data_IF_431703802058
#
_entry.id   IF_431703802058
#
_cell.length_a   1.000
_cell.length_b   1.000
_cell.length_c   1.000
_cell.angle_alpha   90.00
_cell.angle_beta   90.00
_cell.angle_gamma   90.00
#
_symmetry.space_group_name_H-M   'P 1'
#
loop_
_entity.id
_entity.type
_entity.pdbx_description
1 polymer ?
#
# COMPACT_ATOMS: atom_id res chain seq x y z
N UNK A 1 5.12 -24.26 -18.52
CA UNK A 1 4.78 -23.95 -17.06
C UNK A 1 4.26 -23.12 -17.37
N UNK A 2 2.77 -22.99 -16.00
CA UNK A 2 2.31 -21.96 -16.05
C UNK A 2 2.58 -20.26 -15.40
N UNK A 3 2.20 -19.34 -16.56
CA UNK A 3 3.73 -18.04 -15.93
C UNK A 3 3.32 -17.62 -14.62
N UNK A 4 1.88 -18.17 -14.11
CA UNK A 4 1.68 -17.45 -12.65
C UNK A 4 1.91 -18.30 -11.44
N UNK A 5 3.14 -19.74 -11.86
CA UNK A 5 3.44 -20.04 -10.58
C UNK A 5 4.45 -19.47 -9.97
N UNK A 6 3.88 -18.66 -9.26
CA UNK A 6 4.99 -18.24 -7.78
C UNK A 6 5.64 -18.81 -7.01
N UNK A 7 6.60 -18.95 -6.72
CA UNK A 7 6.90 -19.74 -5.20
C UNK A 7 6.56 -19.03 -4.06
N UNK A 8 5.65 -19.98 -3.44
CA UNK A 8 4.98 -19.74 -2.16
C UNK A 8 6.43 -19.16 -1.04
N UNK A 9 5.92 -18.05 -0.29
CA UNK A 9 6.79 -18.15 0.42
C UNK A 9 6.08 -19.00 2.32
N UNK A 10 7.31 -19.32 3.06
CA UNK A 10 6.69 -19.94 4.34
C UNK A 10 8.08 -19.41 5.20
N UNK A 11 7.24 -19.75 6.58
CA UNK A 11 8.10 -19.25 7.86
C UNK A 11 7.59 -19.96 8.71
N UNK A 12 7.73 -20.77 10.22
CA UNK A 12 7.73 -21.49 11.28
C UNK A 12 7.39 -20.22 12.37
N UNK A 13 7.20 -19.04 12.41
CA UNK A 13 7.05 -18.73 13.09
C UNK A 13 6.08 -17.59 12.65
N UNK A 14 5.71 -17.13 11.43
CA UNK A 14 4.67 -16.04 10.80
C UNK A 14 4.90 -15.29 11.06
N UNK A 15 6.63 -14.96 11.19
CA UNK A 15 7.44 -13.69 11.12
C UNK A 15 8.37 -13.32 10.10
N UNK A 16 9.04 -14.39 10.29
CA UNK A 16 10.16 -14.67 9.02
C UNK A 16 9.70 -15.35 8.24
N UNK A 17 9.41 -14.86 6.86
CA UNK A 17 9.31 -15.37 6.13
C UNK A 17 10.08 -15.86 4.69
N UNK A 18 10.38 -16.94 4.31
CA UNK A 18 11.21 -16.94 3.55
C UNK A 18 11.25 -17.78 2.15
N UNK A 19 11.01 -17.23 0.98
CA UNK A 19 10.59 -17.90 -0.21
C UNK A 19 10.91 -19.38 -0.48
N UNK A 20 10.18 -19.79 -0.78
CA UNK A 20 10.61 -21.28 -1.32
C UNK A 20 11.83 -21.26 -2.61
N UNK A 21 12.52 -22.25 -2.48
CA UNK A 21 13.99 -22.46 -3.70
C UNK A 21 13.48 -22.58 -4.52
N UNK A 22 13.80 -22.64 -5.61
CA UNK A 22 13.35 -23.30 -7.23
C UNK A 22 13.36 -24.63 -7.26
N UNK A 23 14.41 -25.16 -6.22
CA UNK A 23 14.43 -26.82 -6.75
C UNK A 23 13.43 -27.27 -5.96
N UNK A 24 12.35 -26.58 -5.23
CA UNK A 24 11.23 -26.75 -4.60
C UNK A 24 10.22 -27.63 -5.76
N UNK A 25 10.15 -27.26 -6.77
CA UNK A 25 9.73 -27.60 -8.04
C UNK A 25 8.43 -27.77 -8.40
N UNK A 26 7.77 -26.82 -8.10
CA UNK A 26 6.35 -26.35 -8.33
C UNK A 26 6.12 -26.65 -9.75
N UNK A 27 5.06 -27.54 -9.39
CA UNK A 27 3.90 -28.04 -10.44
C UNK A 27 2.27 -27.45 -10.29
N UNK A 28 1.92 -27.31 -11.16
CA UNK A 28 0.35 -27.40 -11.41
C UNK A 28 -0.66 -28.15 -12.49
N UNK A 29 -1.30 -28.71 -12.15
CA UNK A 29 -2.10 -29.65 -13.06
C UNK A 29 -3.39 -29.94 -11.83
N UNK A 30 -4.45 -29.92 -12.98
CA UNK A 30 -6.07 -30.02 -12.22
C UNK A 30 -6.23 -29.04 -11.53
N UNK A 31 -5.99 -27.79 -11.27
CA UNK A 31 -6.37 -26.36 -10.37
C UNK A 31 -5.39 -27.12 -9.25
N UNK A 32 -4.48 -27.36 -8.98
CA UNK A 32 -3.41 -27.88 -7.79
C UNK A 32 -1.94 -27.55 -8.13
N UNK A 33 -1.93 -26.93 -7.22
CA UNK A 33 -0.28 -26.31 -7.14
C UNK A 33 0.18 -27.50 -5.76
N UNK A 34 1.07 -27.95 -6.68
CA UNK A 34 1.96 -28.74 -5.92
C UNK A 34 3.46 -27.67 -5.62
N UNK A 35 4.03 -28.11 -4.63
CA UNK A 35 5.85 -27.76 -4.15
C UNK A 35 6.00 -28.41 -2.87
N UNK A 36 7.35 -28.75 -3.10
CA UNK A 36 8.26 -29.45 -2.09
C UNK A 36 8.64 -28.66 -1.08
N UNK A 37 8.67 -28.60 0.31
CA UNK A 37 9.47 -27.99 1.07
C UNK A 37 10.72 -28.72 2.05
N UNK A 38 11.72 -28.15 1.34
CA UNK A 38 12.92 -28.79 1.70
C UNK A 38 13.72 -29.54 2.97
N UNK A 39 13.23 -28.43 4.19
CA UNK A 39 13.84 -28.60 5.06
C UNK A 39 12.71 -28.13 6.76
N UNK A 40 11.83 -29.00 6.80
CA UNK A 40 10.82 -28.82 7.75
C UNK A 40 11.93 -29.36 8.95
N UNK A 41 12.19 -28.63 10.45
CA UNK A 41 12.33 -28.92 11.37
C UNK A 41 11.96 -30.23 11.83
N UNK A 42 12.74 -31.39 12.41
CA UNK A 42 11.79 -32.47 13.17
C UNK A 42 10.91 -31.86 14.34
N UNK A 43 9.96 -32.65 14.06
CA UNK A 43 8.77 -31.86 15.70
C UNK A 43 8.16 -30.77 14.97
N UNK A 44 8.54 -30.31 14.30
CA UNK A 44 7.71 -28.74 13.54
C UNK A 44 5.75 -29.33 13.77
N UNK A 45 4.63 -28.60 14.50
CA UNK A 45 3.61 -29.24 14.54
C UNK A 45 3.01 -27.88 13.46
N UNK A 46 3.16 -27.16 12.88
CA UNK A 46 2.41 -26.24 12.62
C UNK A 46 3.94 -25.30 11.62
N UNK A 47 3.53 -25.08 10.72
CA UNK A 47 4.11 -23.49 9.71
C UNK A 47 3.51 -22.71 9.13
N UNK A 48 3.92 -21.57 8.62
CA UNK A 48 3.20 -20.72 7.61
C UNK A 48 3.39 -20.94 6.43
N UNK A 49 2.49 -20.67 5.89
CA UNK A 49 2.87 -20.46 4.17
C UNK A 49 1.57 -19.20 3.15
N UNK A 50 2.36 -18.82 2.67
CA UNK A 50 1.59 -17.23 1.77
C UNK A 50 2.26 -17.65 0.29
N UNK A 51 1.43 -17.34 -0.37
CA UNK A 51 1.44 -16.84 -2.19
C UNK A 51 2.62 -15.80 -2.17
N UNK A 52 2.37 -14.54 -0.97
CA UNK A 52 3.39 -13.93 -1.24
C UNK A 52 4.13 -13.38 0.15
N UNK A 53 5.20 -12.48 0.64
CA UNK A 53 5.43 -11.76 2.11
C UNK A 53 4.08 -11.24 2.46
N UNK A 54 3.77 -11.72 3.15
CA UNK A 54 2.84 -11.14 4.46
C UNK A 54 2.97 -9.68 4.79
N UNK A 55 1.87 -8.66 4.66
CA UNK A 55 2.26 -7.32 5.16
C UNK A 55 0.72 -6.68 6.53
N UNK A 56 1.19 -7.71 7.49
CA UNK A 56 -0.28 -7.47 8.62
C UNK A 56 -0.07 -5.93 9.06
N UNK A 57 -1.70 -5.85 9.64
CA UNK A 57 -1.74 -4.79 10.40
C UNK A 57 -0.25 -4.11 11.18
N UNK A 58 -0.30 -5.45 12.39
CA UNK A 58 0.97 -5.20 13.06
C UNK A 58 2.33 -4.46 12.41
N UNK A 59 2.54 -5.39 11.74
CA UNK A 59 4.02 -4.78 10.47
C UNK A 59 4.16 -3.40 10.52
N UNK A 60 2.79 -2.20 9.61
CA UNK A 60 2.81 -1.36 9.91
C UNK A 60 2.35 -0.98 10.74
N UNK A 61 1.84 -0.98 12.03
CA UNK A 61 2.04 -0.09 12.81
C UNK A 61 3.69 -0.40 13.85
N UNK A 62 4.09 -1.13 13.92
CA UNK A 62 5.68 -1.09 13.46
C UNK A 62 6.79 -0.35 12.87
N UNK A 63 6.38 0.20 11.51
CA UNK A 63 6.50 1.20 10.66
C UNK A 63 5.77 2.27 10.60
N UNK A 64 4.94 2.24 11.20
CA UNK A 64 4.19 3.76 11.62
C UNK A 64 5.09 4.21 12.92
N UNK A 65 5.31 3.70 14.12
CA UNK A 65 6.30 4.25 14.74
C UNK A 65 7.58 4.73 14.14
N UNK A 66 8.53 3.73 13.55
CA UNK A 66 9.63 4.14 12.97
C UNK A 66 9.68 5.42 11.86
N UNK A 67 8.47 5.32 10.96
CA UNK A 67 7.94 6.96 10.12
C UNK A 67 7.88 8.00 11.75
N UNK A 68 7.42 8.40 12.36
CA UNK A 68 6.73 8.85 13.07
C UNK A 68 8.16 9.45 13.85
N UNK A 69 9.21 8.87 13.81
CA UNK A 69 10.40 8.91 14.54
C UNK A 69 10.69 10.75 13.47
N UNK A 70 10.71 10.79 12.84
CA UNK A 70 10.81 11.83 11.96
C UNK A 70 10.46 12.96 12.30
N UNK A 71 10.47 14.22 12.49
CA UNK A 71 9.99 15.47 12.83
C UNK A 71 9.31 16.46 11.76
N UNK A 72 9.55 15.86 10.33
CA UNK A 72 8.81 16.28 8.94
C UNK A 72 7.48 15.38 8.55
N UNK A 73 7.13 14.52 9.41
CA UNK A 73 5.91 13.80 9.16
C UNK A 73 4.66 14.57 10.41
N UNK A 74 3.67 14.67 9.86
CA UNK A 74 2.71 14.97 10.49
C UNK A 74 1.16 13.58 10.35
N UNK A 75 1.03 13.12 11.35
CA UNK A 75 -0.19 11.97 10.79
C UNK A 75 -1.15 12.77 11.49
N UNK A 76 -2.09 12.35 10.64
CA UNK A 76 -3.62 12.58 10.58
C UNK A 76 -4.87 11.08 10.63
N UNK A 77 -5.65 10.95 11.26
CA UNK A 77 -6.58 9.94 11.24
C UNK A 77 -7.89 10.35 10.19
N UNK A 78 -8.20 10.17 9.15
CA UNK A 78 -8.65 10.64 7.90
C UNK A 78 -9.97 9.90 8.09
N UNK A 79 -9.92 8.86 9.04
CA UNK A 79 -11.27 8.14 9.32
C UNK A 79 -11.20 6.74 9.38
N UNK A 80 -11.89 6.31 9.28
CA UNK A 80 -11.99 4.41 10.14
C UNK A 80 -12.55 3.28 9.00
N UNK A 81 -12.08 2.21 8.81
CA UNK A 81 -12.54 1.08 8.02
C UNK A 81 -13.96 0.76 8.41
N UNK A 82 -14.65 0.16 7.54
CA UNK A 82 -16.08 -0.78 8.30
C UNK A 82 -16.04 -1.53 9.38
N UNK A 83 -14.56 -2.31 10.05
CA UNK A 83 -14.07 -3.02 10.87
C UNK A 83 -13.80 -1.85 12.67
N UNK A 84 -13.42 -1.15 11.53
CA UNK A 84 -13.03 0.28 12.76
C UNK A 84 -11.61 0.60 12.93
N UNK A 85 -10.97 0.20 12.35
CA UNK A 85 -9.14 0.30 11.86
C UNK A 85 -9.03 1.40 11.15
N UNK A 86 -8.28 2.48 12.52
CA UNK A 86 -8.01 3.95 11.83
C UNK A 86 -7.03 3.89 10.12
N UNK A 87 -8.01 4.64 10.00
CA UNK A 87 -7.29 4.85 8.26
C UNK A 87 -6.27 6.54 8.32
N UNK A 88 -5.31 6.25 8.02
CA UNK A 88 -4.31 7.25 8.23
C UNK A 88 -3.54 8.03 7.17
N UNK A 89 -3.35 9.15 7.08
CA UNK A 89 -2.48 10.08 6.53
C UNK A 89 -1.38 10.44 6.90
N UNK A 90 -0.39 10.37 6.59
CA UNK A 90 1.32 10.94 7.00
C UNK A 90 1.14 11.78 5.85
N UNK A 91 1.52 12.95 6.51
CA UNK A 91 1.89 14.42 5.36
C UNK A 91 3.60 14.49 5.61
N UNK A 92 4.35 14.81 4.64
CA UNK A 92 5.64 14.73 4.89
C UNK A 92 6.38 16.34 4.26
N UNK A 93 7.08 17.33 5.03
CA UNK A 93 7.05 18.31 4.17
C UNK A 93 8.75 18.91 5.61
N UNK A 94 9.30 19.35 4.62
CA UNK A 94 9.72 20.87 5.28
C UNK A 94 9.18 22.04 5.60
N UNK A 95 9.45 22.44 6.94
CA UNK A 95 8.53 23.47 7.41
C UNK A 95 8.17 24.87 6.66
N UNK A 96 9.42 25.15 5.49
CA UNK A 96 9.53 25.91 4.79
C UNK A 96 8.69 25.74 3.30
N UNK A 97 8.53 24.15 2.85
CA UNK A 97 7.96 24.05 1.72
C UNK A 97 6.01 23.98 2.08
N UNK A 98 5.90 23.87 3.47
CA UNK A 98 4.70 23.19 4.22
C UNK A 98 3.91 25.07 4.12
N UNK A 99 5.20 25.67 4.56
CA UNK A 99 4.53 27.37 4.95
C UNK A 99 4.77 28.14 3.32
N UNK A 100 5.00 27.41 2.10
CA UNK A 100 4.85 27.40 0.48
C UNK A 100 3.50 27.78 0.17
N UNK A 101 2.38 28.53 -0.15
CA UNK A 101 1.17 28.80 -0.85
C UNK A 101 1.90 27.92 -1.96
N UNK A 102 0.40 26.63 -2.34
CA UNK A 102 0.70 26.05 -3.85
C UNK A 102 2.21 25.72 -3.95
N UNK A 103 2.79 25.05 -2.99
CA UNK A 103 3.89 23.78 -3.23
C UNK A 103 2.95 22.50 -3.60
N UNK A 104 3.61 22.23 -4.79
CA UNK A 104 2.83 21.01 -5.50
C UNK A 104 2.81 19.56 -4.49
N UNK A 105 1.92 18.77 -4.54
CA UNK A 105 1.79 17.76 -3.77
C UNK A 105 2.01 16.17 -4.03
N UNK A 106 2.78 14.98 -3.54
CA UNK A 106 2.96 13.79 -4.07
C UNK A 106 1.94 12.91 -3.38
N UNK A 107 0.79 12.49 -3.74
CA UNK A 107 -0.16 12.07 -2.91
C UNK A 107 -0.21 10.40 -3.63
N UNK A 108 0.07 9.63 -2.55
CA UNK A 108 0.63 7.78 -2.56
C UNK A 108 -0.57 7.80 -1.83
N UNK A 109 -1.02 6.34 -1.92
CA UNK A 109 -1.78 5.23 -1.05
C UNK A 109 -1.46 3.66 -1.99
N UNK A 110 -1.66 2.57 -0.93
CA UNK A 110 -1.32 1.58 -0.92
C UNK A 110 -2.40 0.48 -0.68
N UNK A 111 -2.39 -0.59 -0.85
CA UNK A 111 -3.70 -1.61 -0.25
C UNK A 111 -4.76 -1.29 -0.66
N UNK A 112 -5.13 -0.89 -1.77
CA UNK A 112 -6.82 -0.95 -2.07
C UNK A 112 -7.19 -2.23 -2.10
N UNK A 113 -6.32 -3.06 -2.83
CA UNK A 113 -6.36 -4.61 -2.69
C UNK A 113 -5.53 -5.22 -1.72
N UNK A 114 -6.11 -6.02 -0.30
CA UNK A 114 -5.24 -6.13 0.81
C UNK A 114 -4.24 -7.31 -0.01
N UNK A 115 -4.63 -8.21 -0.52
CA UNK A 115 -3.44 -9.56 -0.96
C UNK A 115 -2.42 -8.84 -2.06
N UNK A 116 -2.19 -7.44 -2.49
CA UNK A 116 -1.22 -6.50 -3.12
C UNK A 116 -0.13 -6.54 -2.33
N UNK A 117 0.32 -7.16 -2.24
CA UNK A 117 1.38 -6.76 -0.51
C UNK A 117 2.87 -6.11 -0.79
N UNK A 118 3.35 -6.42 -2.54
CA UNK A 118 4.02 -5.61 -3.09
C UNK A 118 4.29 -3.82 -2.78
N UNK A 119 2.97 -3.69 -3.14
CA UNK A 119 2.21 -2.10 -2.65
C UNK A 119 2.68 -1.65 -1.49
N UNK A 120 2.71 -2.19 -0.24
CA UNK A 120 3.04 -1.63 0.94
C UNK A 120 4.79 -2.02 1.17
N UNK A 121 5.65 -2.69 0.42
CA UNK A 121 6.80 -2.75 0.58
C UNK A 121 7.65 -1.57 -0.36
N UNK A 122 7.04 -1.21 -1.11
CA UNK A 122 7.45 -0.13 -2.21
C UNK A 122 6.76 1.05 -1.01
N UNK A 123 5.87 1.43 -0.64
CA UNK A 123 5.72 2.74 0.12
C UNK A 123 6.95 2.64 1.34
N UNK A 124 6.89 1.26 1.86
CA UNK A 124 7.96 0.75 3.06
C UNK A 124 9.44 1.87 2.75
N UNK A 125 10.01 1.32 1.18
CA UNK A 125 11.34 1.21 1.20
C UNK A 125 11.41 3.22 0.38
N UNK A 126 10.27 3.97 -0.14
CA UNK A 126 10.08 5.09 -0.61
C UNK A 126 10.38 5.78 0.94
N UNK A 127 9.58 5.62 1.80
CA UNK A 127 9.50 6.31 3.00
C UNK A 127 10.98 6.16 3.98
N UNK A 128 11.47 5.26 3.76
CA UNK A 128 12.92 4.93 4.58
C UNK A 128 13.94 5.62 3.63
N UNK A 129 13.86 6.17 2.19
CA UNK A 129 14.83 6.57 1.63
C UNK A 129 14.64 7.80 1.52
N UNK A 130 13.20 8.21 1.88
CA UNK A 130 12.58 10.05 1.93
C UNK A 130 12.88 10.29 3.62
N UNK A 131 12.83 9.60 4.30
CA UNK A 131 12.77 9.89 5.50
C UNK A 131 14.42 9.87 6.05
N UNK A 132 14.92 8.79 5.66
CA UNK A 132 15.97 8.45 6.74
C UNK A 132 17.21 8.05 5.95
N UNK A 133 17.79 7.97 4.63
CA UNK A 133 18.70 7.90 4.06
C UNK A 133 19.46 8.93 4.13
N UNK A 134 19.08 10.24 4.27
CA UNK A 134 20.11 11.24 4.16
C UNK A 134 20.39 11.77 2.79
N UNK A 135 20.02 11.00 2.50
CA UNK A 135 20.30 11.56 0.68
C UNK A 135 20.18 12.83 -0.18
N UNK A 136 20.97 13.52 -0.68
CA UNK A 136 20.65 14.92 -1.12
C UNK A 136 19.45 14.92 -2.17
N UNK A 137 18.97 13.61 -3.10
CA UNK A 137 17.93 14.14 -3.96
C UNK A 137 16.59 13.59 -2.75
N UNK A 138 16.30 13.04 -1.49
CA UNK A 138 15.04 12.91 -0.67
C UNK A 138 15.06 14.69 -0.36
N UNK A 139 16.43 15.38 0.42
CA UNK A 139 16.40 16.30 0.44
C UNK A 139 15.98 17.61 -0.58
N UNK A 140 16.19 17.22 -1.42
CA UNK A 140 15.47 18.37 -2.43
C UNK A 140 14.32 18.25 -3.41
N UNK A 141 14.12 16.62 -3.22
CA UNK A 141 12.42 16.17 -3.22
C UNK A 141 11.81 17.11 -2.36
N UNK A 142 11.80 16.98 -0.58
CA UNK A 142 11.14 17.89 0.36
C UNK A 142 11.60 19.01 0.49
N UNK A 143 12.04 19.67 -0.62
CA UNK A 143 12.03 21.55 -0.28
C UNK A 143 11.30 21.46 -1.38
N UNK A 144 10.78 21.20 -2.82
CA UNK A 144 9.86 21.53 -3.27
C UNK A 144 8.46 21.14 -2.99
N UNK A 145 7.67 19.77 -2.38
CA UNK A 145 6.69 19.00 -2.49
C UNK A 145 6.43 18.85 -1.18
N UNK A 146 5.40 18.34 -0.62
CA UNK A 146 4.63 17.92 0.20
C UNK A 146 4.43 17.36 -0.29
N UNK A 147 4.72 15.68 0.37
CA UNK A 147 4.36 13.77 0.20
C UNK A 147 3.27 13.76 1.20
N UNK A 148 3.01 13.21 0.63
CA UNK A 148 1.35 12.69 1.48
C UNK A 148 1.07 11.25 1.21
N UNK A 149 0.75 10.19 1.92
CA UNK A 149 0.93 8.56 2.33
C UNK A 149 -0.08 8.38 2.93
N UNK A 150 -1.32 7.58 2.29
CA UNK A 150 -2.28 6.99 2.79
C UNK A 150 -1.80 5.49 2.67
N UNK A 151 -0.70 4.83 3.86
CA UNK A 151 0.05 3.75 4.15
C UNK A 151 -1.00 1.93 3.49
N UNK A 152 -2.03 2.51 4.53
CA UNK A 152 -3.08 1.32 3.95
C UNK A 152 -4.70 1.35 3.76
N UNK A 153 -5.23 1.22 2.85
CA UNK A 153 -6.23 1.77 2.38
C UNK A 153 -7.52 0.66 2.91
N UNK A 154 -7.40 -0.64 3.25
CA UNK A 154 -8.07 -1.49 2.78
C UNK A 154 -7.77 -2.68 3.81
N UNK A 155 -7.58 -1.99 5.30
CA UNK A 155 -6.94 -2.63 6.57
C UNK A 155 -8.08 -3.78 7.08
N UNK A 156 -9.01 -3.74 6.76
CA UNK A 156 -10.30 -4.75 6.75
C UNK A 156 -9.90 -5.90 5.92
N UNK A 157 -9.63 -5.90 4.73
CA UNK A 157 -9.34 -6.67 3.98
C UNK A 157 -8.20 -7.96 4.27
N UNK A 158 -7.11 -6.94 5.06
CA UNK A 158 -5.70 -7.36 5.37
C UNK A 158 -5.69 -8.25 6.85
N UNK A 159 -7.22 -7.89 7.70
CA UNK A 159 -7.45 -8.83 9.02
C UNK A 159 -7.85 -9.95 8.34
N UNK A 160 -8.29 -9.54 7.38
CA UNK A 160 -9.45 -11.33 7.26
C UNK A 160 -8.95 -11.59 6.18
N UNK A 161 -7.70 -11.25 4.90
CA UNK A 161 -7.27 -12.62 4.72
C UNK A 161 -7.55 -12.01 3.09
N UNK A 162 -8.43 -11.25 2.74
CA UNK A 162 -9.80 -11.27 1.48
C UNK A 162 -8.00 -10.71 0.65
N UNK A 163 -8.68 -11.74 -0.33
CA UNK A 163 -7.88 -11.31 -1.86
C UNK A 163 -7.75 -9.87 -2.33
N UNK A 164 -9.18 -9.21 -2.49
CA UNK A 164 -9.70 -7.79 -3.26
C UNK A 164 -10.60 -7.04 -2.25
N UNK A 165 -11.48 -7.51 -1.73
CA UNK A 165 -12.11 -6.70 -1.02
C UNK A 165 -12.08 -6.44 0.36
N UNK A 166 -12.92 -5.42 0.57
CA UNK A 166 -12.82 -4.52 2.32
C UNK A 166 -14.08 -5.99 3.11
N UNK A 167 -14.55 -5.38 4.23
CA UNK A 167 -15.00 -6.64 5.05
C UNK A 167 -16.70 -7.07 4.25
N UNK A 168 -17.44 -6.24 3.51
CA UNK A 168 -18.43 -6.29 3.26
C UNK A 168 -18.15 -6.56 1.53
N UNK A 169 -17.46 -7.33 1.74
CA UNK A 169 -17.08 -7.97 -0.19
C UNK A 169 -17.26 -6.66 -0.96
N UNK A 170 -16.56 -5.33 -0.76
CA UNK A 170 -15.98 -4.48 -1.26
C UNK A 170 -14.94 -4.50 -2.22
N UNK A 171 -14.92 -4.54 -3.94
CA UNK A 171 -13.98 -3.94 -3.68
C UNK A 171 -13.80 -2.18 -3.71
N UNK A 172 -12.82 -2.05 -3.24
CA UNK A 172 -12.96 -0.40 -2.95
C UNK A 172 -12.61 0.10 -4.48
N UNK A 173 -11.57 -0.06 -5.19
CA UNK A 173 -11.25 0.43 -6.61
C UNK A 173 -12.44 0.51 -7.65
N UNK A 174 -13.37 0.17 -7.47
CA UNK A 174 -14.45 0.19 -8.38
C UNK A 174 -15.27 1.35 -7.65
N UNK A 175 -15.21 1.87 -6.63
CA UNK A 175 -16.24 2.45 -5.65
C UNK A 175 -15.70 3.87 -5.88
N UNK A 176 -14.53 4.34 -6.92
CA UNK A 176 -14.22 5.42 -7.56
C UNK A 176 -14.85 6.09 -8.56
N UNK A 177 -15.81 4.97 -9.36
CA UNK A 177 -16.30 4.80 -10.57
C UNK A 177 -17.67 6.06 -10.31
N UNK A 178 -17.46 7.00 -11.75
CA UNK A 178 -18.88 8.12 -11.74
C UNK A 178 -19.86 7.32 -12.00
N UNK A 179 -21.18 7.55 -11.91
CA UNK A 179 -21.68 8.75 -10.83
C UNK A 179 -20.78 8.30 -9.09
N UNK A 180 -20.03 8.79 -8.53
CA UNK A 180 -19.43 9.01 -7.30
C UNK A 180 -21.00 8.71 -6.53
N UNK A 181 -21.12 7.29 -5.87
CA UNK A 181 -22.09 7.22 -4.91
C UNK A 181 -22.01 6.32 -3.45
N UNK A 182 -20.51 6.42 -3.25
CA UNK A 182 -20.34 5.13 -2.28
C UNK A 182 -20.43 5.71 -1.34
N UNK A 183 -20.74 4.73 0.08
CA UNK A 183 -21.21 5.04 1.48
C UNK A 183 -19.88 4.04 1.88
N UNK A 184 -19.26 3.65 1.44
CA UNK A 184 -18.04 2.47 1.81
C UNK A 184 -17.28 3.88 2.93
N UNK A 185 -16.95 3.51 3.90
CA UNK A 185 -16.32 4.23 4.92
C UNK A 185 -14.85 4.44 4.74
N UNK A 186 -14.17 3.39 3.79
CA UNK A 186 -12.45 3.38 3.37
C UNK A 186 -12.92 4.35 2.12
N UNK A 187 -13.48 4.56 1.43
CA UNK A 187 -13.47 5.16 -0.09
C UNK A 187 -13.75 6.60 0.11
N UNK A 188 -15.40 6.34 0.94
CA UNK A 188 -15.43 8.03 1.63
C UNK A 188 -14.29 8.74 1.94
N UNK A 189 -13.20 8.38 3.42
CA UNK A 189 -12.02 8.86 3.72
C UNK A 189 -11.26 9.05 2.36
N UNK A 190 -11.02 8.28 1.55
CA UNK A 190 -9.95 8.56 0.82
C UNK A 190 -9.40 9.76 0.20
N UNK A 191 -11.45 9.62 -0.51
CA UNK A 191 -11.84 10.34 -1.58
C UNK A 191 -11.94 11.96 -0.88
N UNK A 192 -12.26 11.72 0.51
CA UNK A 192 -12.95 13.33 1.09
C UNK A 192 -11.55 14.14 1.25
N UNK A 193 -10.54 13.01 1.32
CA UNK A 193 -8.79 13.65 1.34
C UNK A 193 -8.82 14.01 0.37
N UNK A 194 -8.48 13.38 -0.95
CA UNK A 194 -8.09 13.91 -2.61
C UNK A 194 -8.59 14.68 -2.58
N UNK A 195 -10.19 15.07 -2.60
CA UNK A 195 -10.99 16.61 -2.93
C UNK A 195 -10.44 17.65 -1.74
N UNK A 196 -10.21 17.42 -0.65
CA UNK A 196 -9.41 18.60 0.06
C UNK A 196 -8.09 18.66 -0.38
N UNK A 197 -7.38 18.19 -0.82
CA UNK A 197 -6.00 18.64 -1.46
C UNK A 197 -6.52 19.30 -3.18
N UNK A 198 -7.09 18.51 -3.93
CA UNK A 198 -7.36 19.35 -4.96
C UNK A 198 -7.78 20.57 -4.96
N UNK A 199 -9.01 20.89 -3.93
CA UNK A 199 -9.89 22.14 -3.85
C UNK A 199 -11.26 21.83 -4.88
N UNK A 200 -11.30 23.27 -5.44
CA UNK A 200 -12.17 23.52 -6.38
C UNK A 200 -11.22 24.56 -7.42
N UNK A 201 -12.11 24.91 -8.36
CA UNK A 201 -11.17 25.86 -9.85
C UNK A 201 -11.59 27.21 -9.07
N UNK A 202 -12.57 27.43 -8.36
CA UNK A 202 -12.56 28.68 -7.53
C UNK A 202 -11.66 28.89 -6.22
N UNK A 203 -11.37 27.62 -5.29
CA UNK A 203 -10.85 27.30 -4.20
C UNK A 203 -9.40 26.63 -4.45
N UNK A 204 -8.74 26.56 -5.01
CA UNK A 204 -8.02 25.55 -4.81
C UNK A 204 -7.29 24.76 -3.76
N UNK A 205 -7.20 23.86 -3.34
CA UNK A 205 -6.33 23.33 -2.44
C UNK A 205 -4.81 23.84 -2.00
N UNK A 206 -4.76 23.86 -0.68
CA UNK A 206 -3.59 25.19 -0.10
C UNK A 206 -1.81 23.91 -0.69
N UNK A 207 -2.23 22.76 -0.72
CA UNK A 207 -1.15 21.92 -1.56
C UNK A 207 -1.46 20.98 -2.79
N UNK A 208 -2.03 21.46 -3.67
CA UNK A 208 -2.64 20.97 -5.17
C UNK A 208 -1.99 19.31 -5.35
N UNK A 209 -2.89 18.36 -5.43
CA UNK A 209 -2.20 17.26 -6.03
C UNK A 209 -1.39 17.26 -7.75
N UNK A 210 -0.16 17.17 -7.39
CA UNK A 210 0.68 16.74 -8.30
C UNK A 210 0.77 15.90 -9.26
N UNK A 211 1.00 14.76 -8.74
CA UNK A 211 0.92 13.10 -8.73
C UNK A 211 0.69 12.55 -7.67
N UNK A 212 -0.95 11.71 -8.38
CA UNK A 212 -1.35 10.35 -7.65
C UNK A 212 -0.43 9.24 -7.84
N UNK A 213 -0.37 8.60 -7.24
CA UNK A 213 0.06 7.17 -7.41
C UNK A 213 -0.88 6.38 -6.41
N UNK A 214 -1.81 4.83 -7.29
CA UNK A 214 -2.24 4.11 -6.65
C UNK A 214 -1.68 2.79 -6.86
N UNK A 215 -0.83 2.98 -5.64
CA UNK A 215 0.09 1.33 -5.47
C UNK A 215 -0.44 0.15 -5.27
N UNK A 216 -0.14 -0.36 -6.72
CA UNK A 216 -0.80 -2.25 -6.77
C UNK A 216 0.10 -2.56 -7.04
N UNK A 217 0.07 -4.40 -7.24
CA UNK A 217 0.82 -5.72 -7.49
C UNK A 217 -0.02 -6.32 -8.68
N UNK A 218 1.52 -6.74 -9.52
CA UNK A 218 0.85 -7.45 -10.74
C UNK A 218 1.31 -9.06 -10.56
N UNK A 219 0.63 -10.07 -10.86
CA UNK A 219 0.93 -11.67 -10.83
C UNK A 219 1.79 -11.44 -12.03
N UNK A 220 2.05 -11.29 -13.01
CA UNK A 220 2.27 -11.90 -14.25
C UNK A 220 3.92 -11.12 -14.78
N UNK A 221 4.01 -9.91 -14.42
CA UNK A 221 5.84 -8.86 -14.69
C UNK A 221 6.18 -8.75 -13.76
N UNK A 222 7.20 -8.87 -13.89
CA UNK A 222 8.23 -8.40 -12.37
C UNK A 222 8.53 -7.72 -12.37
N UNK A 223 8.31 -6.71 -13.53
CA UNK A 223 8.49 -5.24 -13.50
C UNK A 223 7.47 -3.96 -13.63
N UNK A 224 8.34 -2.99 -12.96
CA UNK A 224 7.59 -1.49 -12.53
C UNK A 224 6.18 -1.81 -14.10
N UNK A 225 4.95 -1.30 -13.80
CA UNK A 225 4.22 -0.82 -14.99
C UNK A 225 3.30 -0.13 -14.37
N UNK A 226 2.69 1.12 -15.38
CA UNK A 226 2.18 2.23 -15.51
C UNK A 226 0.68 1.53 -15.66
N UNK A 227 -0.86 1.87 -15.36
CA UNK A 227 -1.87 1.89 -16.17
C UNK A 227 -2.08 3.87 -16.78
N UNK A 228 -2.39 3.50 -17.91
CA UNK A 228 -2.98 4.77 -18.53
C UNK A 228 -3.94 4.97 -18.45
N UNK A 229 -4.43 5.86 -17.93
CA UNK A 229 -5.98 6.18 -17.57
C UNK A 229 -6.48 7.10 -18.77
N UNK A 230 -7.53 6.14 -19.65
CA UNK A 230 -8.52 6.72 -20.41
C UNK A 230 -9.16 8.35 -20.00
N UNK A 231 -8.94 8.96 -21.27
CA UNK A 231 -9.18 10.39 -20.87
C UNK A 231 -11.09 10.19 -20.43
N UNK A 232 -11.73 9.33 -20.69
CA UNK A 232 -12.81 9.43 -20.06
C UNK A 232 -13.02 9.31 -18.97
N UNK A 233 -11.88 9.02 -18.15
CA UNK A 233 -12.01 8.42 -16.55
C UNK A 233 -11.62 10.15 -15.84
N UNK A 234 -11.27 10.99 -16.36
CA UNK A 234 -10.60 12.55 -16.23
C UNK A 234 -11.80 13.30 -16.08
#
# INVERSE_FOLDING_TARGET
MHPDIILPVWALDGVNYERCPSSAMPTYSGGVHRFQLLSIPQNTTFFHIAKFFPYPIPKLENFRQRVLESPLVQETQIGASELGYPLWVWEIAKPATLARVGAPRIYVHAGIHPSETTSYFVNEGFLEWLLFSGSAEADNLLNQVVVSVVPMCNPDGVSLGNYRTNSKSTNLEIEYRSPYNSVVKETVAIRSLVEKYMGTASQPGEHPILILMNLHSTHEDPYPYHFLQEPSYL
#
